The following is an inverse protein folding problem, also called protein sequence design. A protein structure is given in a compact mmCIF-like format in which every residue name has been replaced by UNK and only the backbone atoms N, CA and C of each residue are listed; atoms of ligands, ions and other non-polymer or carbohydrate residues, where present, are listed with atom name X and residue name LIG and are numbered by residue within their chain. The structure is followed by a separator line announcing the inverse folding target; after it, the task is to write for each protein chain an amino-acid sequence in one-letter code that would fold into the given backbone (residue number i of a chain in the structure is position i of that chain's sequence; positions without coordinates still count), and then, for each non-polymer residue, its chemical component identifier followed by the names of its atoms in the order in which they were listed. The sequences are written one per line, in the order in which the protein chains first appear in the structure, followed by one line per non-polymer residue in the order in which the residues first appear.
data_IF_036080718921
#
_entry.id   IF_036080718921
#
_cell.length_a   1.000
_cell.length_b   1.000
_cell.length_c   1.000
_cell.angle_alpha   90.00
_cell.angle_beta   90.00
_cell.angle_gamma   90.00
#
_symmetry.space_group_name_H-M   'P 1'
#
loop_
_entity.id
_entity.type
_entity.pdbx_description
1 polymer ?
#
# COMPACT_ATOMS: atom_id res chain seq x y z
N UNK A 1 -12.66 -4.23 14.40
CA UNK A 1 -14.06 -3.80 13.70
C UNK A 1 -15.13 -5.29 13.82
N UNK A 2 -15.81 -5.13 14.87
CA UNK A 2 -16.87 -5.75 14.29
C UNK A 2 -18.49 -5.28 13.69
N UNK A 3 -18.04 -5.51 11.97
CA UNK A 3 -19.18 -4.96 11.55
C UNK A 3 -20.73 -5.49 11.17
N UNK A 4 -20.84 -6.56 11.83
CA UNK A 4 -22.27 -7.10 12.44
C UNK A 4 -21.82 -8.28 10.99
N UNK A 5 -21.37 -8.46 10.14
CA UNK A 5 -21.00 -9.24 8.94
C UNK A 5 -19.94 -9.84 9.31
N UNK A 6 -20.28 -11.63 9.45
CA UNK A 6 -19.27 -12.42 9.61
C UNK A 6 -17.59 -11.72 10.53
N UNK A 7 -17.07 -12.73 10.72
CA UNK A 7 -15.43 -12.58 11.57
C UNK A 7 -14.81 -12.30 9.85
N UNK A 8 -14.31 -11.28 9.93
CA UNK A 8 -13.03 -10.92 9.08
C UNK A 8 -11.92 -10.58 9.74
N UNK A 9 -10.43 -11.11 9.05
CA UNK A 9 -8.93 -10.80 9.00
C UNK A 9 -8.45 -10.15 8.54
N UNK A 10 -8.29 -8.81 9.07
CA UNK A 10 -7.54 -7.36 8.83
C UNK A 10 -5.65 -8.22 9.01
N UNK A 11 -5.55 -7.66 7.31
CA UNK A 11 -3.64 -7.64 7.74
C UNK A 11 -3.31 -6.37 6.96
N UNK A 12 -2.35 -5.73 7.94
CA UNK A 12 -1.67 -4.54 8.30
C UNK A 12 -0.19 -4.86 7.63
N UNK A 13 0.19 -4.71 6.54
CA UNK A 13 1.63 -5.40 6.14
C UNK A 13 2.52 -4.20 6.33
N UNK A 14 2.40 -3.82 6.86
CA UNK A 14 3.38 -2.56 7.60
C UNK A 14 3.45 -2.95 8.43
N UNK A 15 4.71 -2.96 9.11
CA UNK A 15 4.86 -3.96 10.86
C UNK A 15 6.38 -3.31 10.72
N UNK A 16 6.54 -2.61 10.67
CA UNK A 16 8.21 -2.05 11.82
C UNK A 16 8.36 -2.16 12.93
N UNK A 17 8.98 -2.94 13.41
CA UNK A 17 9.35 -3.37 15.01
C UNK A 17 10.98 -2.28 15.65
N UNK A 18 11.32 -2.12 14.69
CA UNK A 18 12.67 -1.69 14.67
C UNK A 18 12.34 0.26 14.73
N UNK A 19 11.36 0.97 14.52
CA UNK A 19 11.27 2.40 14.61
C UNK A 19 10.93 2.81 16.08
N UNK A 20 11.09 3.80 16.53
CA UNK A 20 10.90 4.72 17.57
C UNK A 20 9.53 4.50 18.04
N UNK A 21 8.46 4.78 16.82
CA UNK A 21 7.05 4.47 16.99
C UNK A 21 6.57 2.93 16.93
N UNK A 22 5.58 2.57 17.74
CA UNK A 22 5.45 1.10 18.14
C UNK A 22 4.19 1.00 17.20
N UNK A 23 4.19 0.25 16.36
CA UNK A 23 2.99 -0.67 15.66
C UNK A 23 2.94 -0.76 13.91
N UNK A 24 1.91 -1.47 13.53
CA UNK A 24 1.74 -1.75 12.21
C UNK A 24 1.08 0.05 11.87
N UNK A 25 1.39 0.91 11.58
CA UNK A 25 0.84 1.79 11.24
C UNK A 25 1.22 2.50 9.78
N UNK A 26 0.16 2.30 8.80
CA UNK A 26 0.52 2.43 7.61
C UNK A 26 -0.34 2.86 6.59
N UNK A 27 -0.31 3.28 5.70
CA UNK A 27 -1.93 3.49 4.51
C UNK A 27 -2.53 2.44 3.99
N UNK A 28 -2.08 1.03 3.68
CA UNK A 28 -2.76 0.74 3.72
C UNK A 28 -3.36 -1.13 4.05
N UNK A 29 -3.84 -1.85 4.20
CA UNK A 29 -4.88 -3.03 4.62
C UNK A 29 -5.58 -3.67 3.69
N UNK A 30 -5.62 -5.56 3.94
CA UNK A 30 -6.32 -6.13 3.38
C UNK A 30 -7.09 -6.42 4.28
N UNK A 31 -8.43 -7.42 3.49
CA UNK A 31 -9.48 -7.55 4.48
C UNK A 31 -9.83 -8.75 3.80
N UNK A 32 -9.81 -9.57 4.63
CA UNK A 32 -10.04 -11.16 4.38
C UNK A 32 -11.31 -11.71 5.40
N UNK A 33 -12.18 -11.97 4.59
CA UNK A 33 -13.77 -12.45 5.02
C UNK A 33 -14.00 -13.98 5.36
N UNK A 34 -14.26 -14.66 6.04
CA UNK A 34 -14.93 -15.54 6.64
C UNK A 34 -15.98 -16.11 5.48
N UNK A 35 -16.77 -15.33 5.22
CA UNK A 35 -18.15 -15.12 4.70
C UNK A 35 -18.12 -13.73 3.36
N UNK A 36 -17.67 -14.60 2.16
CA UNK A 36 -17.54 -13.69 0.83
C UNK A 36 -18.93 -12.89 0.43
N UNK A 37 -20.31 -13.78 0.86
CA UNK A 37 -21.61 -12.85 0.64
C UNK A 37 -21.49 -11.52 1.59
N UNK A 38 -20.60 -11.48 2.72
CA UNK A 38 -20.51 -10.01 3.70
C UNK A 38 -20.04 -9.11 2.46
N UNK A 39 -19.18 -9.14 1.52
CA UNK A 39 -18.04 -8.16 1.31
C UNK A 39 -18.76 -6.71 0.70
N UNK A 40 -19.74 -6.64 0.36
CA UNK A 40 -20.30 -5.35 -0.06
C UNK A 40 -20.58 -4.70 1.25
N UNK A 41 -21.13 -5.37 2.06
CA UNK A 41 -21.63 -4.54 3.94
C UNK A 41 -20.23 -4.34 4.27
N UNK A 42 -19.85 -4.94 4.42
CA UNK A 42 -18.09 -4.60 4.43
C UNK A 42 -17.84 -3.55 3.68
N UNK A 43 -17.74 -3.46 2.31
CA UNK A 43 -17.21 -2.42 1.79
C UNK A 43 -17.72 -1.03 2.03
N UNK A 44 -19.47 -1.11 2.45
CA UNK A 44 -19.81 -0.12 2.38
C UNK A 44 -19.61 0.50 3.65
N UNK A 45 -19.52 -0.65 4.73
CA UNK A 45 -18.98 0.03 6.39
C UNK A 45 -17.28 0.66 6.54
N UNK A 46 -16.71 0.05 5.72
CA UNK A 46 -15.39 0.60 5.54
C UNK A 46 -14.85 1.93 4.72
N UNK A 47 -16.03 2.00 3.52
CA UNK A 47 -15.79 2.98 2.84
C UNK A 47 -16.10 4.31 3.79
N UNK A 48 -17.36 4.03 4.33
CA UNK A 48 -17.76 5.65 5.72
C UNK A 48 -16.85 5.82 6.46
N UNK A 49 -15.46 5.07 6.70
CA UNK A 49 -14.67 5.13 7.83
C UNK A 49 -13.77 6.74 7.47
N UNK A 50 -13.99 7.85 8.59
CA UNK A 50 -12.99 9.02 8.12
C UNK A 50 -11.40 8.42 8.01
N UNK A 51 -11.22 9.16 6.90
CA UNK A 51 -9.70 8.76 6.82
C UNK A 51 -9.45 7.89 5.65
N UNK A 52 -10.64 6.82 5.30
CA UNK A 52 -10.24 5.74 4.20
C UNK A 52 -10.25 6.93 3.00
N UNK A 53 -9.94 6.76 1.92
CA UNK A 53 -9.75 7.56 0.75
C UNK A 53 -10.24 6.06 -0.51
N UNK A 54 -9.75 5.28 -0.13
CA UNK A 54 -10.22 4.33 -1.40
C UNK A 54 -10.19 2.88 -0.66
N UNK A 55 -11.65 1.94 -1.18
CA UNK A 55 -11.86 0.77 -1.18
C UNK A 55 -11.51 -0.19 -2.25
N UNK A 56 -11.07 -1.33 -2.68
CA UNK A 56 -11.25 -2.22 -3.55
C UNK A 56 -11.64 -3.13 -3.27
N UNK A 57 -12.28 -3.76 -4.13
CA UNK A 57 -12.49 -5.53 -4.19
C UNK A 57 -11.46 -6.09 -4.85
N UNK A 58 -10.56 -7.43 -4.34
CA UNK A 58 -9.53 -8.43 -5.27
C UNK A 58 -9.19 -7.95 -6.31
N UNK A 59 -10.30 -7.69 -7.45
CA UNK A 59 -10.22 -7.93 -8.83
C UNK A 59 -9.95 -6.57 -9.41
N UNK A 60 -10.56 -5.44 -8.52
CA UNK A 60 -9.73 -4.16 -9.02
C UNK A 60 -8.37 -3.57 -8.36
N UNK A 61 -7.97 -3.77 -6.76
CA UNK A 61 -6.67 -3.86 -6.17
C UNK A 61 -5.91 -4.13 -7.49
N UNK A 62 -5.85 -5.58 -7.93
CA UNK A 62 -5.27 -6.49 -8.62
C UNK A 62 -4.89 -5.49 -9.81
N UNK A 63 -6.14 -5.31 -10.58
CA UNK A 63 -5.41 -4.27 -11.86
C UNK A 63 -4.91 -3.51 -11.30
N UNK A 64 -5.16 -2.29 -10.20
CA UNK A 64 -4.58 -0.73 -9.74
C UNK A 64 -3.59 -1.13 -9.30
N UNK A 65 -3.10 -2.13 -8.82
CA UNK A 65 -1.76 -2.04 -8.39
C UNK A 65 -0.95 -3.28 -8.99
N UNK A 66 -1.76 -3.48 -10.22
CA UNK A 66 -0.45 -4.40 -11.01
C UNK A 66 0.08 -5.89 -10.57
N UNK A 67 -0.86 -6.44 -9.50
CA UNK A 67 -0.77 -7.61 -8.46
C UNK A 67 -1.29 -9.08 -9.01
N UNK A 68 -0.70 -9.82 -8.82
CA UNK A 68 -1.37 -11.39 -8.81
C UNK A 68 -2.80 -11.75 -8.23
N UNK A 69 -3.97 -11.49 -8.17
CA UNK A 69 -4.87 -11.40 -7.75
C UNK A 69 -5.17 -12.70 -6.93
N UNK A 70 -4.74 -14.17 -7.30
CA UNK A 70 -4.51 -14.86 -6.07
C UNK A 70 -4.09 -14.58 -4.71
N UNK A 71 -3.21 -13.81 -4.96
CA UNK A 71 -2.38 -13.28 -3.51
C UNK A 71 -3.22 -11.91 -2.74
N UNK A 72 -4.17 -11.76 -3.41
CA UNK A 72 -5.46 -10.19 -2.66
C UNK A 72 -6.18 -10.91 -1.89
N UNK A 73 -6.44 -10.16 -0.86
CA UNK A 73 -7.34 -10.26 0.18
C UNK A 73 -9.09 -10.29 -0.64
N UNK A 74 -10.18 -10.16 -0.27
CA UNK A 74 -11.39 -9.79 -0.17
C UNK A 74 -12.03 -8.36 -0.81
N UNK A 75 -10.75 -7.62 0.15
CA UNK A 75 -11.16 -6.13 0.12
C UNK A 75 -9.85 -5.64 -0.03
N UNK A 76 -9.34 -4.29 -0.41
CA UNK A 76 -8.13 -3.65 0.15
C UNK A 76 -8.37 -1.97 0.50
N UNK A 77 -7.80 -1.74 1.68
CA UNK A 77 -8.28 0.01 1.89
C UNK A 77 -7.58 0.30 1.89
N UNK A 78 -6.85 1.70 1.55
CA UNK A 78 -6.16 2.99 1.25
C UNK A 78 -6.72 4.14 2.13
N UNK A 79 -5.79 4.50 3.22
CA UNK A 79 -5.69 5.68 3.77
C UNK A 79 -5.52 6.64 2.99
N UNK A 80 -6.43 7.60 3.87
CA UNK A 80 -5.74 9.43 2.65
C UNK A 80 -3.98 9.63 3.52
N UNK A 81 -3.83 11.36 2.63
CA UNK A 81 -2.72 11.44 2.84
C UNK A 81 -2.45 11.80 4.68
N UNK A 82 -3.02 11.63 5.52
CA UNK A 82 -2.89 12.10 6.81
C UNK A 82 -3.38 11.48 7.81
N UNK A 83 -3.99 10.05 7.12
CA UNK A 83 -4.54 8.99 8.09
C UNK A 83 -3.52 7.78 8.20
N UNK A 84 -2.91 7.08 9.05
CA UNK A 84 -2.24 5.83 8.94
C UNK A 84 -3.35 4.73 9.67
N UNK A 85 -3.20 3.84 9.46
CA UNK A 85 -4.00 2.56 10.00
C UNK A 85 -3.71 1.46 10.57
N UNK A 86 -3.66 1.33 11.79
CA UNK A 86 -2.99 0.57 13.02
C UNK A 86 -4.51 -1.20 13.24
N UNK A 87 -3.59 -1.68 13.82
CA UNK A 87 -4.33 -2.84 14.58
C UNK A 87 -5.12 -2.57 15.33
N UNK A 88 -4.85 -1.61 16.53
CA UNK A 88 -5.00 -1.80 17.39
C UNK A 88 -5.34 -0.13 17.77
N UNK A 89 -6.13 0.60 19.02
CA UNK A 89 -5.47 2.00 19.91
C UNK A 89 -4.38 2.25 19.82
N UNK A 90 -3.65 0.88 20.93
CA UNK A 90 -2.39 1.10 20.95
C UNK A 90 -1.33 1.27 19.96
N UNK A 91 -1.45 0.75 18.58
CA UNK A 91 -0.50 1.37 17.38
C UNK A 91 -0.58 2.74 17.78
N UNK A 92 -1.38 3.43 17.96
CA UNK A 92 -2.04 4.89 17.51
C UNK A 92 -1.00 5.66 18.39
N UNK A 93 -0.81 5.11 19.88
CA UNK A 93 0.05 6.32 20.83
C UNK A 93 1.07 7.02 20.20
N UNK A 94 1.52 7.68 19.88
CA UNK A 94 2.37 8.37 19.35
C UNK A 94 3.66 8.89 20.25
N UNK A 95 3.56 9.00 21.57
CA UNK A 95 4.03 9.72 22.61
C UNK A 95 5.06 9.12 22.73
N UNK A 96 5.58 8.36 22.15
CA UNK A 96 7.43 7.98 21.59
C UNK A 96 7.80 8.84 20.74
N UNK A 97 7.10 9.60 19.92
CA UNK A 97 7.57 10.12 18.67
C UNK A 97 8.23 11.84 19.50
N UNK A 98 7.33 12.23 20.86
CA UNK A 98 7.77 13.37 21.37
C UNK A 98 7.68 14.84 20.68
N UNK A 99 6.31 14.66 19.71
CA UNK A 99 6.37 15.61 19.01
C UNK A 99 6.77 15.54 17.23
N UNK A 100 7.74 14.38 17.12
CA UNK A 100 8.06 14.43 15.63
C UNK A 100 7.06 14.12 14.89
N UNK A 101 7.29 14.43 13.86
CA UNK A 101 5.81 14.37 12.78
C UNK A 101 6.18 12.53 12.62
N UNK A 102 4.71 11.60 12.56
CA UNK A 102 5.11 10.50 11.86
C UNK A 102 5.26 10.60 10.68
N UNK A 103 6.03 9.76 10.03
CA UNK A 103 6.00 9.49 8.28
C UNK A 103 6.08 7.62 8.64
N UNK A 104 5.02 7.54 7.18
CA UNK A 104 4.65 5.96 6.98
C UNK A 104 3.95 6.00 5.50
N UNK A 105 4.40 5.15 5.28
CA UNK A 105 4.16 4.98 3.94
C UNK A 105 2.99 3.70 3.64
N UNK A 106 2.57 3.35 2.13
CA UNK A 106 1.90 2.53 1.76
C UNK A 106 0.12 3.49 1.53
N UNK A 107 0.23 4.51 1.04
CA UNK A 107 -0.85 5.20 0.41
C UNK A 107 -0.35 5.13 -0.67
N UNK A 108 -1.70 5.63 -1.63
CA UNK A 108 -0.97 6.35 -3.26
C UNK A 108 -0.34 7.55 -3.31
N UNK A 109 -0.66 8.13 -2.33
CA UNK A 109 0.27 9.30 -1.98
C UNK A 109 2.05 9.17 -1.97
N UNK A 110 2.39 8.02 -2.23
CA UNK A 110 3.71 7.33 -1.76
C UNK A 110 4.36 6.60 -2.94
N UNK A 111 3.48 6.55 -4.38
CA UNK A 111 3.67 5.60 -5.24
C UNK A 111 4.81 6.23 -6.09
N UNK A 112 5.04 7.44 -6.67
CA UNK A 112 5.88 8.31 -6.63
C UNK A 112 7.52 7.97 -5.99
N UNK A 113 8.32 7.25 -6.80
CA UNK A 113 9.54 7.01 -6.11
C UNK A 113 10.76 6.97 -6.98
N UNK A 114 11.73 7.56 -6.68
CA UNK A 114 13.14 7.74 -7.43
C UNK A 114 13.30 6.36 -8.06
N UNK A 115 13.97 6.66 -9.37
CA UNK A 115 13.97 5.44 -10.03
C UNK A 115 15.96 5.83 -10.46
N UNK A 116 16.83 5.43 -9.63
CA UNK A 116 18.31 6.02 -9.55
C UNK A 116 19.26 4.10 -10.47
N UNK A 117 19.89 4.89 -11.16
CA UNK A 117 20.82 3.92 -11.55
C UNK A 117 22.58 4.63 -11.56
N UNK A 118 23.32 3.57 -11.40
CA UNK A 118 24.65 4.22 -11.23
C UNK A 118 25.61 4.85 -12.19
N UNK A 119 25.26 3.73 -13.68
CA UNK A 119 25.82 3.77 -14.47
C UNK A 119 24.15 4.82 -15.75
N UNK A 120 25.04 5.73 -16.73
CA UNK A 120 24.05 6.36 -17.55
C UNK A 120 23.25 5.34 -18.92
N UNK A 121 22.21 5.81 -19.16
CA UNK A 121 21.23 4.74 -20.04
C UNK A 121 21.73 4.55 -22.01
N UNK A 122 21.66 3.58 -22.11
CA UNK A 122 22.05 3.71 -23.54
C UNK A 122 20.98 4.51 -24.03
N UNK A 123 20.92 4.57 -25.57
CA UNK A 123 19.67 5.55 -26.45
C UNK A 123 18.16 4.92 -26.23
N UNK A 124 18.30 3.84 -26.41
CA UNK A 124 17.10 2.67 -26.56
C UNK A 124 16.46 2.73 -25.13
N UNK A 125 17.28 2.96 -24.07
CA UNK A 125 16.77 2.85 -23.12
C UNK A 125 16.23 4.11 -22.55
N UNK A 126 17.31 5.13 -22.84
CA UNK A 126 16.66 6.32 -22.48
C UNK A 126 15.34 6.95 -23.12
N UNK A 127 15.39 6.88 -24.56
CA UNK A 127 14.13 6.75 -25.33
C UNK A 127 12.96 6.31 -24.54
N UNK A 128 12.97 4.92 -24.31
CA UNK A 128 12.27 4.30 -23.44
C UNK A 128 11.43 4.87 -21.97
N UNK A 129 12.57 5.55 -21.79
CA UNK A 129 12.35 6.03 -20.08
C UNK A 129 11.71 7.21 -19.87
N UNK A 130 11.81 8.25 -21.08
CA UNK A 130 11.34 9.14 -21.48
C UNK A 130 9.53 9.16 -21.91
N UNK A 131 9.21 8.34 -22.72
CA UNK A 131 8.03 7.65 -23.46
C UNK A 131 7.46 6.96 -22.13
N UNK A 132 7.54 6.35 -21.47
CA UNK A 132 6.76 5.59 -20.71
C UNK A 132 6.89 5.89 -18.77
N UNK A 133 5.74 5.89 -18.41
CA UNK A 133 6.19 5.88 -16.67
C UNK A 133 6.76 4.48 -16.24
N UNK A 134 7.63 4.38 -15.53
CA UNK A 134 8.81 3.13 -15.05
C UNK A 134 7.91 2.84 -13.96
N UNK A 135 8.20 1.41 -13.99
CA UNK A 135 7.77 0.76 -12.94
C UNK A 135 8.73 0.21 -12.21
N UNK A 136 8.83 0.04 -10.82
CA UNK A 136 9.97 -0.41 -10.11
C UNK A 136 10.72 -1.47 -10.03
N UNK A 137 9.57 -2.50 -10.47
CA UNK A 137 10.08 -3.79 -11.49
C UNK A 137 11.21 -3.63 -12.20
N UNK A 138 10.87 -2.92 -13.11
CA UNK A 138 11.60 -2.91 -14.57
C UNK A 138 13.59 -2.23 -14.14
N UNK A 139 13.57 -2.07 -12.57
CA UNK A 139 14.75 -1.57 -12.31
C UNK A 139 15.97 -2.45 -12.72
N UNK A 140 15.91 -4.07 -12.68
CA UNK A 140 16.69 -4.98 -13.21
C UNK A 140 16.72 -4.65 -14.45
N UNK A 141 16.13 -5.02 -15.34
CA UNK A 141 15.69 -4.67 -17.09
C UNK A 141 16.68 -3.64 -17.35
N UNK A 142 16.32 -2.46 -16.84
CA UNK A 142 17.16 -1.04 -16.78
C UNK A 142 18.96 -1.54 -16.27
N UNK A 143 18.97 -1.73 -14.90
CA UNK A 143 20.66 -2.09 -14.32
C UNK A 143 21.30 -3.02 -15.27
N UNK A 144 20.25 -4.30 -16.02
CA UNK A 144 21.22 -5.30 -16.50
C UNK A 144 21.71 -5.03 -18.48
N UNK A 145 20.28 -4.23 -19.05
CA UNK A 145 20.24 -4.09 -20.36
C UNK A 145 20.30 -2.65 -20.59
N UNK A 146 20.05 -1.97 -19.93
CA UNK A 146 20.24 -0.05 -20.45
C UNK A 146 20.97 0.20 -20.11
N UNK A 147 21.65 -0.09 -19.31
CA UNK A 147 23.29 1.04 -18.89
C UNK A 147 24.21 0.76 -20.11
N UNK A 148 25.14 1.81 -20.19
CA UNK A 148 26.18 1.71 -21.32
C UNK A 148 27.43 1.08 -20.71
N UNK A 149 28.00 -0.06 -20.85
CA UNK A 149 29.28 -0.52 -20.40
C UNK A 149 30.13 -0.20 -20.88
#
# INVERSE_FOLDING_TARGET
LNPGAGTCRVICPITDAFVGHHGALGGFVRIYLENRDDRNKVYEIVKAIEGVEKVWTAENVAKELEQPLDREGDLAVVADKRTVIGGSEKDHDLSALKGKRLRTHGSLHEASVPFILSEPLNDKYSNRAKENTLRSREIFEYALNGTIS
#
